data_IF_604366046139
#
_entry.id   IF_604366046139
#
_cell.length_a   1.000
_cell.length_b   1.000
_cell.length_c   1.000
_cell.angle_alpha   90.00
_cell.angle_beta   90.00
_cell.angle_gamma   90.00
#
_symmetry.space_group_name_H-M   'P 1'
#
loop_
_entity.id
_entity.type
_entity.pdbx_description
1 polymer ?
#
# COMPACT_ATOMS: atom_id res chain seq x y z
N UNK A 1 25.40 7.14 -10.91
CA UNK A 1 24.35 5.71 -11.24
C UNK A 1 23.43 5.91 -9.88
N UNK A 2 22.04 5.75 -9.92
CA UNK A 2 21.69 5.80 -8.88
C UNK A 2 22.03 4.33 -8.48
N UNK A 3 22.24 3.64 -7.42
CA UNK A 3 22.39 2.33 -7.11
C UNK A 3 21.03 2.10 -7.14
N UNK A 4 20.71 0.67 -7.30
CA UNK A 4 19.61 -0.31 -7.65
C UNK A 4 19.62 -0.49 -5.94
N UNK A 5 18.47 -1.05 -5.36
CA UNK A 5 18.87 -1.84 -3.97
C UNK A 5 19.01 -2.88 -4.14
N UNK A 6 19.67 -3.16 -2.78
CA UNK A 6 20.29 -4.11 -2.97
C UNK A 6 18.92 -5.75 -2.61
N UNK A 7 17.92 -4.95 -1.80
CA UNK A 7 16.70 -5.14 -1.52
C UNK A 7 15.62 -4.92 -2.49
N UNK A 8 14.21 -6.10 -1.57
CA UNK A 8 13.12 -5.27 -3.15
C UNK A 8 13.01 -4.29 -1.94
N UNK A 9 12.15 -2.83 -3.06
CA UNK A 9 11.07 -1.98 -2.52
C UNK A 9 10.06 -2.56 -1.41
N UNK A 10 10.14 -1.94 -0.42
CA UNK A 10 9.32 -1.93 0.48
C UNK A 10 7.81 -1.05 0.25
N UNK A 11 6.55 -1.25 0.34
CA UNK A 11 5.45 -0.93 -0.02
C UNK A 11 4.28 -0.99 0.97
N UNK A 12 4.12 0.08 1.70
CA UNK A 12 3.04 -0.02 2.50
C UNK A 12 1.40 0.28 1.79
N UNK A 13 0.68 -0.22 1.58
CA UNK A 13 -0.66 0.22 1.50
C UNK A 13 -1.63 0.53 2.65
N UNK A 14 -2.17 1.59 2.69
CA UNK A 14 -3.19 2.53 3.96
C UNK A 14 -4.24 2.12 3.37
N UNK A 15 -5.21 1.82 4.21
CA UNK A 15 -6.84 2.17 4.03
C UNK A 15 -7.06 2.55 5.49
N UNK A 16 -8.48 2.74 5.75
CA UNK A 16 -9.17 2.54 7.03
C UNK A 16 -9.66 1.18 7.89
N UNK A 17 -10.04 0.60 7.46
CA UNK A 17 -10.07 -1.32 8.10
C UNK A 17 -9.54 -1.80 8.01
N UNK A 18 -8.49 -2.35 6.43
CA UNK A 18 -7.54 -3.04 6.38
C UNK A 18 -8.03 -4.17 6.08
N UNK A 19 -9.42 -4.32 5.99
CA UNK A 19 -10.21 -5.51 5.66
C UNK A 19 -10.39 -5.65 3.87
N UNK A 20 -10.37 -4.83 2.76
CA UNK A 20 -10.43 -5.15 1.59
C UNK A 20 -9.57 -4.25 0.82
N UNK A 21 -9.75 -2.97 1.10
CA UNK A 21 -8.86 -2.17 -0.44
C UNK A 21 -6.93 -2.34 -0.34
N UNK A 22 -6.88 -2.04 1.00
CA UNK A 22 -5.19 -2.38 1.28
C UNK A 22 -4.97 -4.32 1.07
N UNK A 23 -6.04 -4.80 1.69
CA UNK A 23 -5.63 -6.49 1.48
C UNK A 23 -5.52 -7.01 -0.24
N UNK A 24 -6.45 -5.98 -0.42
CA UNK A 24 -6.38 -6.41 -2.07
C UNK A 24 -5.08 -5.98 -2.75
N UNK A 25 -4.45 -4.67 -2.36
CA UNK A 25 -3.77 -4.50 -3.16
C UNK A 25 -2.31 -5.36 -2.72
N UNK A 26 -2.26 -5.07 -1.16
CA UNK A 26 -0.75 -6.10 -1.01
C UNK A 26 -1.08 -7.26 -1.70
N UNK A 27 -1.93 -8.29 -1.97
CA UNK A 27 -2.06 -9.56 -2.40
C UNK A 27 -1.29 -9.23 -3.49
N UNK A 28 -1.95 -8.20 -4.50
CA UNK A 28 -1.44 -8.54 -6.04
C UNK A 28 -0.24 -7.97 -6.19
N UNK A 29 0.28 -6.94 -5.31
CA UNK A 29 1.65 -6.92 -5.49
C UNK A 29 2.59 -7.75 -5.16
N UNK A 30 2.37 -8.02 -4.03
CA UNK A 30 3.26 -9.50 -3.70
C UNK A 30 3.14 -10.53 -4.95
N UNK A 31 2.04 -10.75 -5.06
CA UNK A 31 1.80 -11.81 -6.26
C UNK A 31 2.75 -11.66 -7.68
N UNK A 32 2.46 -10.11 -7.78
CA UNK A 32 3.04 -9.42 -9.46
C UNK A 32 4.08 -9.09 -9.25
N UNK A 33 4.56 -8.96 -8.41
CA UNK A 33 6.07 -8.15 -7.82
C UNK A 33 7.88 -8.41 -8.48
N UNK A 34 7.24 -10.14 -8.26
CA UNK A 34 8.67 -10.77 -8.99
C UNK A 34 9.62 -10.78 -8.56
N UNK A 35 9.59 -10.58 -6.96
CA UNK A 35 10.58 -10.67 -6.23
C UNK A 35 11.31 -9.15 -6.03
N UNK A 36 10.79 -8.55 -6.74
CA UNK A 36 11.47 -6.90 -6.96
C UNK A 36 10.59 -5.90 -5.55
N UNK A 37 9.32 -6.80 -5.42
CA UNK A 37 8.88 -5.49 -4.53
C UNK A 37 8.38 -6.74 -3.04
N UNK A 38 7.95 -5.94 -2.10
CA UNK A 38 7.69 -6.44 -0.95
C UNK A 38 6.65 -5.39 -0.38
N UNK A 39 5.29 -5.66 -0.36
CA UNK A 39 4.15 -5.26 0.09
C UNK A 39 4.02 -5.78 1.47
N UNK A 40 3.09 -4.59 2.17
CA UNK A 40 2.14 -5.26 3.44
C UNK A 40 1.01 -4.03 3.29
N UNK A 41 0.12 -4.26 4.32
CA UNK A 41 -1.00 -3.23 4.96
C UNK A 41 -1.10 -2.80 6.19
N UNK A 42 -1.90 -1.63 6.32
CA UNK A 42 -2.69 -1.24 7.69
C UNK A 42 -3.47 -0.91 7.76
N UNK A 43 -4.63 -0.07 8.28
CA UNK A 43 -5.77 0.73 8.92
C UNK A 43 -5.70 1.19 10.01
N UNK A 44 -6.27 2.66 9.82
CA UNK A 44 -6.21 3.63 10.87
C UNK A 44 -6.95 3.24 11.94
N UNK A 45 -8.29 2.46 11.82
CA UNK A 45 -9.13 1.49 12.35
C UNK A 45 -9.53 0.03 11.83
N UNK A 46 -8.40 -0.79 12.19
CA UNK A 46 -8.62 -2.16 11.52
C UNK A 46 -9.77 -3.13 12.23
N UNK A 47 -10.61 -3.46 10.88
CA UNK A 47 -11.72 -4.06 11.35
C UNK A 47 -11.39 -5.55 12.21
N UNK A 48 -12.63 -5.74 12.24
CA UNK A 48 -12.15 -7.59 12.86
C UNK A 48 -11.83 -8.56 12.27
N UNK A 49 -12.46 -8.74 10.86
CA UNK A 49 -11.38 -9.35 10.10
C UNK A 49 -11.48 -9.17 8.46
N UNK A 50 -10.69 -9.53 7.95
CA UNK A 50 -11.03 -9.46 6.53
C UNK A 50 -11.79 -9.59 5.89
N UNK A 51 -12.64 -8.97 4.88
CA UNK A 51 -13.84 -9.09 4.40
C UNK A 51 -13.36 -10.35 3.36
N UNK A 52 -14.67 -11.33 3.46
CA UNK A 52 -14.43 -12.62 2.60
C UNK A 52 -14.73 -12.57 1.29
N UNK A 53 -15.55 -11.42 0.51
CA UNK A 53 -15.82 -11.54 -0.78
C UNK A 53 -14.06 -10.55 -1.02
N UNK A 54 -13.21 -10.07 -0.77
CA UNK A 54 -11.96 -9.76 -1.11
C UNK A 54 -11.27 -11.15 -1.32
N UNK A 55 -10.83 -12.06 -0.30
CA UNK A 55 -10.33 -13.35 -0.61
C UNK A 55 -11.06 -14.13 -1.64
N UNK A 56 -12.39 -13.82 -2.06
CA UNK A 56 -13.05 -14.53 -3.14
C UNK A 56 -12.62 -13.67 -4.44
N UNK A 57 -12.40 -12.48 -4.38
CA UNK A 57 -12.57 -11.70 -5.84
C UNK A 57 -10.64 -12.38 -6.04
N UNK A 58 -10.08 -11.97 -5.02
CA UNK A 58 -8.44 -12.38 -5.25
C UNK A 58 -8.64 -13.94 -6.19
N UNK A 59 -8.86 -15.17 -5.36
CA UNK A 59 -9.09 -16.31 -5.77
C UNK A 59 -9.84 -16.12 -7.05
N UNK A 60 -10.66 -15.57 -7.40
CA UNK A 60 -11.19 -15.61 -8.78
C UNK A 60 -10.60 -15.08 -9.65
N UNK A 61 -9.29 -13.74 -9.18
CA UNK A 61 -8.44 -13.60 -10.29
C UNK A 61 -7.13 -14.18 -10.41
N UNK A 62 -6.95 -15.55 -9.60
CA UNK A 62 -5.99 -16.30 -9.68
C UNK A 62 -5.11 -16.33 -8.70
N UNK A 63 -5.15 -15.72 -7.55
CA UNK A 63 -4.50 -14.70 -6.65
C UNK A 63 -4.98 -15.40 -5.39
N UNK A 64 -4.32 -16.48 -4.58
CA UNK A 64 -4.45 -16.87 -3.30
C UNK A 64 -4.11 -16.10 -2.26
N UNK A 65 -5.10 -15.34 -1.48
CA UNK A 65 -4.61 -14.14 -0.59
C UNK A 65 -4.19 -15.18 0.52
N UNK A 66 -2.75 -14.73 1.39
CA UNK A 66 -1.75 -15.06 2.01
C UNK A 66 -1.44 -14.20 2.83
N UNK A 67 -2.45 -13.03 3.06
CA UNK A 67 -2.04 -11.99 3.75
C UNK A 67 -2.45 -12.30 5.58
N UNK A 68 -2.63 -11.56 6.26
CA UNK A 68 -2.81 -11.34 7.15
C UNK A 68 -4.03 -10.56 8.16
N UNK A 69 -4.49 -10.66 9.36
CA UNK A 69 -5.83 -10.29 10.06
C UNK A 69 -5.77 -8.93 9.80
N UNK A 70 -6.70 -7.90 9.35
CA UNK A 70 -6.29 -6.32 9.91
C UNK A 70 -5.95 -5.91 10.99
N UNK A 71 -4.62 -4.76 10.56
CA UNK A 71 -3.65 -4.51 11.79
C UNK A 71 -3.87 -2.90 11.58
N UNK A 72 -3.61 -2.72 12.75
CA UNK A 72 -3.13 -0.77 12.58
C UNK A 72 -1.65 -0.81 12.36
N UNK A 73 -0.78 0.27 12.97
CA UNK A 73 0.26 0.89 11.95
C UNK A 73 0.88 0.47 13.65
N UNK A 74 0.86 -0.06 14.75
CA UNK A 74 1.78 -0.43 15.46
C UNK A 74 2.95 -1.61 14.77
N UNK A 75 4.17 -1.42 15.29
CA UNK A 75 4.94 -2.01 14.58
C UNK A 75 5.61 -2.10 13.18
N UNK A 76 4.56 -1.06 12.76
CA UNK A 76 4.85 -1.11 10.90
C UNK A 76 5.96 0.53 10.49
N UNK A 77 5.70 1.77 11.74
CA UNK A 77 6.23 3.02 11.51
C UNK A 77 7.66 3.20 11.66
N UNK A 78 8.65 2.15 12.38
CA UNK A 78 10.01 2.01 12.18
C UNK A 78 10.34 1.16 11.02
N UNK A 79 9.34 0.24 10.46
CA UNK A 79 10.06 -0.26 9.11
C UNK A 79 10.74 0.66 7.85
N UNK A 80 11.76 0.49 7.15
CA UNK A 80 12.11 1.06 6.17
C UNK A 80 11.18 0.83 4.95
N UNK A 81 10.24 2.09 5.07
CA UNK A 81 9.42 1.96 3.68
C UNK A 81 10.32 3.07 2.68
N UNK A 82 10.19 2.35 1.31
CA UNK A 82 10.12 3.19 0.04
C UNK A 82 9.16 4.09 -0.38
N UNK A 83 7.81 2.89 -0.40
CA UNK A 83 6.39 3.76 -1.10
C UNK A 83 5.64 3.95 0.01
N UNK A 84 4.81 4.46 0.42
CA UNK A 84 3.38 4.59 1.02
C UNK A 84 2.20 5.08 0.14
N UNK A 85 1.33 4.32 0.06
CA UNK A 85 0.38 4.12 -0.88
C UNK A 85 -1.03 3.85 -0.23
N UNK A 86 -1.72 5.41 -0.11
CA UNK A 86 -2.89 5.59 0.77
C UNK A 86 -4.35 5.03 -0.56
N UNK A 87 -4.88 3.89 -0.66
CA UNK A 87 -5.94 3.61 -1.04
C UNK A 87 -7.55 3.94 -0.77
N UNK A 88 -7.63 4.81 0.06
CA UNK A 88 -9.24 5.56 0.61
C UNK A 88 -8.37 6.78 0.86
N UNK A 89 -10.19 7.74 1.07
CA UNK A 89 -9.69 9.15 1.57
C UNK A 89 -9.32 9.39 2.84
N UNK A 90 -9.94 8.87 4.00
CA UNK A 90 -9.84 8.73 4.93
C UNK A 90 -8.22 8.70 5.10
N UNK A 91 -7.49 7.51 4.52
CA UNK A 91 -6.52 6.95 4.90
C UNK A 91 -5.17 7.85 4.58
N UNK A 92 -5.69 8.85 3.23
CA UNK A 92 -5.30 9.85 2.71
C UNK A 92 -4.87 10.98 4.08
N UNK A 93 -5.82 11.42 4.37
CA UNK A 93 -6.58 12.85 5.70
C UNK A 93 -5.38 12.24 6.62
N UNK A 94 -5.44 10.83 7.03
CA UNK A 94 -5.03 10.19 8.85
C UNK A 94 -3.69 10.23 8.38
N UNK A 95 -3.06 9.71 6.94
CA UNK A 95 -1.70 9.56 7.30
C UNK A 95 -0.60 10.18 7.47
N UNK A 96 -0.01 9.50 8.53
CA UNK A 96 0.88 10.03 9.61
C UNK A 96 2.09 10.22 8.78
N UNK A 97 3.03 10.75 9.08
CA UNK A 97 4.80 11.51 8.58
C UNK A 97 5.48 10.11 8.95
N UNK A 98 5.89 9.04 7.93
CA UNK A 98 6.79 7.89 8.52
C UNK A 98 8.68 8.43 8.50
N UNK A 99 8.90 7.95 9.47
CA UNK A 99 10.69 7.91 9.37
C UNK A 99 10.70 7.78 8.46
N UNK A 100 12.24 8.18 7.51
CA UNK A 100 13.04 7.64 6.61
C UNK A 100 12.39 8.71 4.96
N UNK A 101 11.27 9.19 5.30
CA UNK A 101 10.57 10.20 4.60
C UNK A 101 10.57 8.96 2.80
N UNK A 102 9.49 7.83 2.92
CA UNK A 102 9.11 7.39 2.29
C UNK A 102 8.55 8.58 0.68
N UNK A 103 8.45 7.62 -0.49
CA UNK A 103 7.61 8.08 -1.53
C UNK A 103 5.72 8.19 -1.06
N UNK A 104 5.36 8.70 -0.82
CA UNK A 104 3.39 9.16 -0.54
C UNK A 104 3.00 8.94 -1.22
N UNK A 105 1.88 8.22 -2.09
CA UNK A 105 1.12 8.44 -3.75
C UNK A 105 -0.33 7.83 -2.78
N UNK A 106 -1.65 8.57 -3.06
CA UNK A 106 -2.99 8.58 -3.18
C UNK A 106 -3.06 7.76 -4.34
N UNK A 107 -3.86 6.77 -4.42
CA UNK A 107 -4.43 5.69 -5.02
C UNK A 107 -6.02 5.37 -4.49
N UNK A 108 -6.83 6.61 -4.60
CA UNK A 108 -8.15 6.41 -3.85
C UNK A 108 -8.81 5.15 -4.76
N UNK A 109 -9.72 4.36 -3.94
CA UNK A 109 -10.44 3.29 -4.89
C UNK A 109 -11.80 3.32 -3.96
N UNK A 110 -12.90 3.35 -4.60
CA UNK A 110 -14.40 3.31 -4.02
C UNK A 110 -14.29 2.30 -2.99
N UNK A 111 -15.13 2.12 -1.50
CA UNK A 111 -14.93 1.10 -1.10
C UNK A 111 -15.90 0.46 -1.30
N UNK A 112 -15.88 -0.80 -1.50
CA UNK A 112 -16.62 -2.34 -2.26
C UNK A 112 -17.81 -2.43 -1.18
N UNK A 113 -17.34 -2.79 0.29
CA UNK A 113 -18.20 -3.10 1.30
C UNK A 113 -19.25 -1.99 1.04
N UNK A 114 -18.92 -1.01 0.80
CA UNK A 114 -20.53 0.12 1.09
C UNK A 114 -21.86 0.39 -0.20
N UNK A 115 -21.23 -0.96 -1.24
CA UNK A 115 -22.14 -1.27 -2.15
C UNK A 115 -23.46 -1.94 -1.78
N UNK A 116 -24.25 -1.30 -1.93
CA UNK A 116 -25.66 -1.96 -1.64
C UNK A 116 -26.47 -2.93 -2.89
N UNK A 117 -27.42 -3.78 -2.27
CA UNK A 117 -27.79 -4.80 -3.30
C UNK A 117 -27.70 -5.65 -3.21
N UNK A 118 -28.07 -6.83 -3.98
CA UNK A 118 -27.76 -8.25 -3.62
C UNK A 118 -26.50 -8.77 -3.77
N UNK A 119 -26.41 -9.81 -3.59
CA UNK A 119 -25.43 -11.07 -3.44
C UNK A 119 -24.68 -10.77 -4.35
N UNK A 120 -24.62 -10.38 -6.05
CA UNK A 120 -24.37 -10.64 -7.23
C UNK A 120 -23.52 -9.08 -7.28
N UNK A 121 -24.14 -7.55 -6.88
CA UNK A 121 -23.88 -6.49 -6.92
C UNK A 121 -22.78 -6.35 -6.14
N UNK A 122 -22.69 -7.01 -5.21
CA UNK A 122 -21.84 -6.99 -3.92
C UNK A 122 -20.26 -7.72 -4.14
N UNK A 123 -20.42 -8.80 -4.71
CA UNK A 123 -19.26 -9.86 -5.39
C UNK A 123 -18.73 -8.76 -6.82
N UNK A 124 -19.68 -8.09 -7.59
CA UNK A 124 -18.91 -7.79 -8.90
C UNK A 124 -18.48 -6.35 -8.27
N UNK A 125 -18.55 -5.50 -6.92
CA UNK A 125 -17.93 -4.33 -6.25
C UNK A 125 -16.37 -5.01 -6.50
N UNK A 126 -16.56 -5.95 -5.60
CA UNK A 126 -15.38 -6.72 -4.89
C UNK A 126 -14.63 -6.69 -5.98
N UNK A 127 -14.81 -7.39 -7.14
CA UNK A 127 -14.22 -7.88 -8.50
C UNK A 127 -13.88 -6.66 -9.43
N UNK A 128 -14.56 -5.49 -9.48
CA UNK A 128 -14.02 -4.29 -9.81
C UNK A 128 -12.60 -3.71 -9.24
N UNK A 129 -13.19 -3.82 -7.50
CA UNK A 129 -11.57 -3.76 -6.87
C UNK A 129 -10.29 -3.85 -7.42
N UNK A 130 -10.39 -5.30 -7.59
CA UNK A 130 -9.20 -6.29 -7.69
C UNK A 130 -8.90 -5.64 -9.15
N UNK A 131 -9.82 -5.42 -9.95
CA UNK A 131 -9.45 -5.33 -11.64
C UNK A 131 -8.65 -3.62 -11.49
N UNK A 132 -9.33 -2.51 -10.65
CA UNK A 132 -8.71 -1.07 -10.68
C UNK A 132 -7.39 -1.01 -9.92
N UNK A 133 -7.24 -2.34 -8.40
CA UNK A 133 -6.08 -2.61 -7.99
C UNK A 133 -4.91 -3.11 -9.34
N UNK A 134 -5.05 -4.03 -9.92
CA UNK A 134 -4.31 -4.59 -11.05
C UNK A 134 -3.72 -3.98 -12.18
N UNK A 135 -4.89 -3.08 -12.25
CA UNK A 135 -4.22 -2.08 -13.55
C UNK A 135 -3.58 -1.24 -13.17
N UNK A 136 -3.44 -0.73 -11.83
CA UNK A 136 -2.74 0.58 -10.96
C UNK A 136 -1.40 -0.24 -10.71
N UNK A 137 -1.48 -1.42 -10.22
CA UNK A 137 -0.20 -2.16 -9.74
C UNK A 137 0.61 -2.30 -11.03
N UNK A 138 0.03 -3.05 -12.25
CA UNK A 138 0.80 -3.01 -13.05
C UNK A 138 1.54 -1.88 -14.15
N UNK A 139 0.69 -1.24 -13.54
CA UNK A 139 1.35 0.46 -14.44
C UNK A 139 2.76 1.09 -13.34
N UNK A 140 2.61 0.29 -12.18
CA UNK A 140 3.67 1.11 -10.86
C UNK A 140 4.69 -0.08 -11.64
N UNK A 141 4.30 -1.49 -11.75
CA UNK A 141 5.68 -2.46 -12.12
C UNK A 141 6.16 -1.98 -13.86
N UNK A 142 5.45 -1.59 -14.59
CA UNK A 142 5.89 -1.24 -15.82
C UNK A 142 7.16 -0.04 -15.53
N UNK A 143 7.14 0.56 -14.50
CA UNK A 143 8.03 1.66 -14.32
C UNK A 143 9.44 1.31 -14.17
N UNK A 144 10.51 1.82 -14.80
CA UNK A 144 12.07 1.00 -14.44
C UNK A 144 12.43 1.32 -13.25
N UNK A 145 13.26 0.42 -12.61
CA UNK A 145 13.54 0.13 -10.94
C UNK A 145 14.63 1.07 -10.82
N UNK A 146 15.01 1.71 -11.94
CA UNK A 146 16.23 2.83 -11.67
C UNK A 146 15.83 4.11 -11.53
N UNK A 147 14.11 4.51 -12.37
CA UNK A 147 13.62 5.48 -11.55
C UNK A 147 12.68 5.47 -10.78
N UNK A 148 12.06 4.11 -9.95
CA UNK A 148 11.77 4.34 -8.55
C UNK A 148 12.63 4.22 -7.62
N UNK A 149 14.24 4.21 -8.03
CA UNK A 149 14.89 4.28 -7.13
C UNK A 149 14.82 5.75 -6.98
N UNK A 150 15.55 6.46 -8.34
CA UNK A 150 15.20 7.79 -8.41
C UNK A 150 14.71 8.60 -7.43
N UNK A 151 13.07 8.34 -7.70
CA UNK A 151 12.41 9.36 -6.98
C UNK A 151 12.51 8.72 -5.68
N UNK A 152 12.84 7.84 -5.14
CA UNK A 152 12.71 7.58 -3.93
C UNK A 152 14.19 8.60 -3.32
N UNK A 153 14.98 8.25 -3.72
CA UNK A 153 16.38 9.25 -3.46
C UNK A 153 15.80 10.77 -3.80
N UNK A 154 15.12 11.17 -4.18
CA UNK A 154 15.39 12.50 -4.54
C UNK A 154 14.20 13.20 -3.25
N UNK A 155 13.40 12.22 -2.92
CA UNK A 155 12.28 12.56 -2.02
C UNK A 155 13.08 12.71 -0.64
N UNK A 156 13.71 11.55 -0.55
CA UNK A 156 14.06 11.51 0.76
C UNK A 156 15.50 12.64 0.90
N UNK A 157 16.39 13.31 0.37
CA UNK A 157 16.95 14.31 -0.19
C UNK A 157 16.05 15.41 0.08
N UNK A 158 14.90 16.00 -1.03
CA UNK A 158 14.23 16.44 -0.15
C UNK A 158 13.58 17.21 0.95
N UNK A 159 13.59 16.32 1.68
CA UNK A 159 13.04 16.16 3.04
C UNK A 159 14.16 16.41 4.05
N UNK A 160 15.29 15.95 3.73
CA UNK A 160 16.54 16.89 4.43
C UNK A 160 16.30 18.43 4.18
N UNK A 161 15.96 18.78 3.09
CA UNK A 161 16.08 20.45 3.41
C UNK A 161 14.85 20.88 4.40
N UNK A 162 13.78 20.52 4.34
CA UNK A 162 12.63 20.56 5.18
C UNK A 162 12.83 20.66 6.83
N UNK A 163 14.07 19.77 7.01
CA UNK A 163 14.43 19.40 8.32
C UNK A 163 14.83 21.10 9.21
N UNK A 164 13.91 21.22 10.24
CA UNK A 164 14.35 22.43 11.46
C UNK A 164 15.04 22.17 12.54
N UNK A 165 15.69 23.48 13.03
CA UNK A 165 16.47 23.23 14.25
C UNK A 165 15.74 22.78 15.27
N UNK A 166 14.31 22.67 15.37
CA UNK A 166 13.90 21.94 16.82
C UNK A 166 13.51 20.81 16.39
N UNK A 167 13.60 19.94 15.42
CA UNK A 167 13.49 18.55 15.17
C UNK A 167 14.30 17.97 14.95
N UNK A 168 14.33 16.87 16.51
CA UNK A 168 15.78 15.64 16.48
C UNK A 168 15.87 15.48 15.52
N UNK A 169 17.49 15.06 15.15
CA UNK A 169 18.02 14.40 14.70
C UNK A 169 17.40 12.91 14.00
N UNK A 170 16.98 12.46 12.48
CA UNK A 170 16.72 10.90 12.51
C UNK A 170 17.52 9.92 13.04
N UNK A 171 17.20 9.21 13.79
CA UNK A 171 18.35 7.98 14.16
C UNK A 171 18.27 7.01 13.06
N UNK A 172 19.52 6.97 13.29
CA UNK A 172 19.55 5.76 12.27
C UNK A 172 19.72 4.72 12.78
N UNK A 173 19.04 4.10 12.23
CA UNK A 173 18.33 2.44 12.94
C UNK A 173 19.07 1.26 11.87
#
# INVERSE_FOLDING_TARGET
MPTIPSRPFRVLFLCTGNSARSQIAEAILNRLGGGRFVAESAGSQPAARVNPLAIEALRESGITWAGHPPRGLDGLMDKDWDFVITVCDKAKEACPIFPGQPVVAHWGMPDPADVEGDAERKRTAFFDTVTLASRRISLFLALPTEKLAKLALETRVRAIGEVTMDEPAAREG
#
